data_IF_808543406805
#
_entry.id   IF_808543406805
#
_cell.length_a   1.000
_cell.length_b   1.000
_cell.length_c   1.000
_cell.angle_alpha   90.00
_cell.angle_beta   90.00
_cell.angle_gamma   90.00
#
_symmetry.space_group_name_H-M   'P 1'
#
loop_
_entity.id
_entity.type
_entity.pdbx_description
1 polymer ?
#
# COMPACT_ATOMS: atom_id res chain seq x y z
N UNK A 1 0.91 -4.33 10.46
CA UNK A 1 1.04 -3.67 9.17
C UNK A 1 0.36 -2.23 9.51
N UNK A 2 1.16 -1.46 9.39
CA UNK A 2 0.93 -0.12 9.69
C UNK A 2 1.53 0.68 8.11
N UNK A 3 0.79 2.25 8.08
CA UNK A 3 1.04 3.54 6.84
C UNK A 3 1.15 4.51 7.81
N UNK A 4 1.51 5.59 6.92
CA UNK A 4 1.67 6.80 7.53
C UNK A 4 0.30 7.56 7.58
N UNK A 5 -1.18 6.60 6.77
CA UNK A 5 -2.12 7.05 7.29
C UNK A 5 -2.40 7.03 8.58
N UNK A 6 -2.03 7.73 9.51
CA UNK A 6 -2.38 6.86 10.92
C UNK A 6 -4.08 7.78 11.01
N UNK A 7 -5.01 8.62 10.02
CA UNK A 7 -6.17 8.59 10.60
C UNK A 7 -7.38 8.15 9.91
N UNK A 8 -7.48 7.59 8.70
CA UNK A 8 -8.25 6.74 7.81
C UNK A 8 -7.68 5.54 7.27
N UNK A 9 -8.17 5.40 5.51
CA UNK A 9 -7.89 4.41 4.57
C UNK A 9 -6.31 4.04 4.75
N UNK A 10 -5.95 3.31 4.77
CA UNK A 10 -4.29 2.78 4.75
C UNK A 10 -3.88 3.01 3.26
N UNK A 11 -4.57 3.29 2.76
CA UNK A 11 -4.08 3.97 1.22
C UNK A 11 -4.23 5.28 0.74
N UNK A 12 -5.42 6.07 1.17
CA UNK A 12 -5.58 7.38 1.06
C UNK A 12 -5.79 8.11 1.98
N UNK A 13 -5.77 7.58 3.26
CA UNK A 13 -5.95 8.54 4.94
C UNK A 13 -7.65 9.29 5.20
N UNK A 14 -8.77 8.71 4.08
CA UNK A 14 -10.04 9.33 4.03
C UNK A 14 -10.93 8.42 5.25
N UNK A 15 -11.30 9.45 5.90
CA UNK A 15 -12.03 9.09 7.23
C UNK A 15 -13.59 8.22 6.83
N UNK A 16 -13.94 8.48 5.39
CA UNK A 16 -15.39 8.16 5.38
C UNK A 16 -15.27 6.59 4.61
N UNK A 17 -16.30 5.96 4.95
CA UNK A 17 -16.49 4.47 3.92
C UNK A 17 -16.20 3.49 5.47
N UNK A 18 -16.26 2.21 5.03
CA UNK A 18 -16.43 0.83 6.10
C UNK A 18 -15.33 -0.07 5.80
N UNK A 19 -15.43 0.37 4.95
CA UNK A 19 -14.69 -1.71 4.07
C UNK A 19 -13.08 -2.05 5.10
N UNK A 20 -13.43 -3.06 5.25
CA UNK A 20 -11.84 -3.61 6.02
C UNK A 20 -11.52 -5.33 5.17
N UNK A 21 -10.25 -4.99 5.10
CA UNK A 21 -9.53 -6.30 4.54
C UNK A 21 -8.59 -6.79 6.07
N UNK A 22 -7.90 -7.62 5.91
CA UNK A 22 -7.45 -8.68 6.51
C UNK A 22 -5.64 -8.68 5.21
N UNK A 23 -4.70 -7.74 5.71
CA UNK A 23 -3.88 -7.65 4.64
C UNK A 23 -2.54 -8.03 5.99
N UNK A 24 -1.94 -8.99 5.40
CA UNK A 24 -0.41 -9.47 6.22
C UNK A 24 -0.84 -9.69 7.54
N UNK A 25 -2.12 -10.44 7.90
CA UNK A 25 -2.39 -10.74 9.37
C UNK A 25 -3.06 -9.67 9.83
N UNK A 26 -3.07 -8.40 9.31
CA UNK A 26 -3.16 -7.30 9.80
C UNK A 26 -4.90 -6.82 9.57
N UNK A 27 -5.72 -6.68 10.22
CA UNK A 27 -7.25 -5.87 9.51
C UNK A 27 -6.94 -4.62 9.50
N UNK A 28 -6.71 -3.92 8.57
CA UNK A 28 -6.65 -2.85 8.19
C UNK A 28 -8.26 -2.29 7.45
N UNK A 29 -8.09 -0.56 7.67
CA UNK A 29 -9.35 0.22 7.04
C UNK A 29 -9.10 0.46 6.10
N UNK A 30 -10.06 0.72 4.93
CA UNK A 30 -10.52 1.45 4.21
C UNK A 30 -11.69 2.01 3.59
N UNK A 31 -11.64 3.08 2.75
CA UNK A 31 -12.68 3.67 2.61
C UNK A 31 -13.73 2.93 1.51
N UNK A 32 -13.01 2.11 0.61
CA UNK A 32 -13.55 1.51 -0.67
C UNK A 32 -12.93 0.07 -0.30
N UNK A 33 -13.48 -0.67 -1.28
CA UNK A 33 -13.00 -2.12 -1.96
C UNK A 33 -11.55 -2.11 -2.83
N UNK A 34 -11.87 -1.08 -3.54
CA UNK A 34 -10.66 -0.27 -4.47
C UNK A 34 -9.66 -0.24 -4.09
N UNK A 35 -9.71 0.90 -2.77
CA UNK A 35 -8.02 0.89 -2.17
C UNK A 35 -7.86 -0.24 -1.90
N UNK A 36 -8.37 -1.41 -1.07
CA UNK A 36 -7.87 -2.23 -0.24
C UNK A 36 -7.22 -3.29 -1.40
N UNK A 37 -7.99 -3.32 -2.70
CA UNK A 37 -7.76 -4.12 -3.92
C UNK A 37 -6.13 -3.58 -4.36
N UNK A 38 -6.29 -2.26 -4.50
CA UNK A 38 -4.41 -1.53 -5.03
C UNK A 38 -3.75 -1.82 -3.76
N UNK A 39 -4.26 -1.79 -2.26
CA UNK A 39 -2.50 -1.77 -1.47
C UNK A 39 -2.33 -3.36 -1.20
N UNK A 40 -3.48 -4.03 -1.21
CA UNK A 40 -3.14 -5.54 -1.45
C UNK A 40 -1.98 -6.12 -2.57
N UNK A 41 -2.69 -5.98 -3.88
CA UNK A 41 -1.97 -6.30 -4.80
C UNK A 41 -0.47 -5.32 -4.68
N UNK A 42 -0.40 -4.05 -4.18
CA UNK A 42 1.36 -3.46 -4.10
C UNK A 42 1.60 -4.16 -2.82
N UNK A 43 1.23 -4.53 -1.80
CA UNK A 43 1.80 -5.24 -0.96
C UNK A 43 2.85 -7.18 -1.16
N UNK A 44 1.32 -7.52 -2.41
CA UNK A 44 1.85 -8.61 -3.04
C UNK A 44 2.66 -8.63 -4.34
N UNK A 45 3.53 -7.55 -4.80
CA UNK A 45 4.21 -7.33 -5.92
C UNK A 45 5.62 -6.98 -4.54
N UNK A 46 5.33 -6.25 -3.72
CA UNK A 46 6.78 -6.19 -2.66
C UNK A 46 6.94 -7.06 -2.38
N UNK A 47 6.47 -8.22 -1.79
CA UNK A 47 6.59 -9.48 -1.37
C UNK A 47 7.38 -10.98 -2.28
N UNK A 48 7.10 -10.70 -3.56
CA UNK A 48 7.37 -11.45 -4.74
C UNK A 48 8.15 -10.33 -5.02
N UNK A 49 8.97 -9.55 -5.16
CA UNK A 49 10.43 -8.80 -5.20
C UNK A 49 11.62 -9.03 -4.60
N UNK A 50 11.05 -8.47 -3.25
CA UNK A 50 11.56 -8.84 -1.92
C UNK A 50 11.97 -10.29 -1.15
N UNK A 51 10.96 -11.51 -1.54
CA UNK A 51 11.15 -12.63 -1.17
C UNK A 51 10.51 -12.47 0.51
N UNK A 52 10.23 -10.77 0.91
CA UNK A 52 9.57 -11.11 2.37
C UNK A 52 8.77 -12.00 2.94
N UNK A 53 8.53 -11.98 3.71
CA UNK A 53 7.23 -12.85 4.33
C UNK A 53 6.05 -12.33 4.70
N UNK A 54 6.20 -11.24 5.55
CA UNK A 54 5.18 -10.14 5.73
C UNK A 54 6.06 -8.87 5.58
N UNK A 55 5.90 -7.73 5.61
CA UNK A 55 5.55 -6.31 5.40
C UNK A 55 5.28 -5.69 7.20
N UNK A 56 6.12 -4.70 7.63
CA UNK A 56 5.63 -4.18 8.63
C UNK A 56 4.89 -3.10 8.84
N UNK A 57 5.51 -2.46 7.79
CA UNK A 57 5.30 -0.92 7.31
C UNK A 57 5.30 -0.42 6.04
N UNK A 58 4.11 0.29 5.72
CA UNK A 58 4.42 1.13 4.32
C UNK A 58 4.11 2.66 4.35
N UNK A 59 5.44 3.31 4.25
CA UNK A 59 5.58 4.88 3.68
C UNK A 59 4.35 4.76 2.48
N UNK A 60 3.62 5.90 2.42
CA UNK A 60 3.31 6.26 0.66
C UNK A 60 3.01 7.70 0.79
N UNK A 61 3.91 8.16 -0.15
CA UNK A 61 3.89 9.79 -0.23
C UNK A 61 4.00 10.11 -1.37
N UNK A 62 2.73 11.51 -1.62
CA UNK A 62 2.69 11.95 -2.99
C UNK A 62 1.18 11.23 -3.11
N UNK A 63 0.36 11.64 -4.10
CA UNK A 63 -1.13 11.67 -4.77
C UNK A 63 -1.45 10.71 -6.08
N UNK A 64 -2.77 10.39 -6.07
CA UNK A 64 -3.36 9.64 -6.57
C UNK A 64 -2.89 9.82 -8.05
N UNK A 65 -3.42 11.55 -8.60
CA UNK A 65 -2.79 11.80 -10.04
C UNK A 65 -0.92 11.74 -10.46
N UNK A 66 -0.36 11.86 -9.74
CA UNK A 66 0.98 12.13 -9.69
C UNK A 66 1.49 10.55 -9.88
N UNK A 67 1.12 9.88 -8.61
CA UNK A 67 1.57 8.29 -8.44
C UNK A 67 1.76 8.53 -7.23
N UNK A 68 2.62 7.79 -6.14
CA UNK A 68 3.08 7.60 -5.04
C UNK A 68 4.87 6.87 -4.84
N UNK A 69 5.85 7.78 -4.33
CA UNK A 69 7.04 7.33 -3.83
C UNK A 69 6.43 6.12 -2.66
N UNK A 70 7.00 5.23 -2.40
CA UNK A 70 6.63 4.39 -1.61
C UNK A 70 7.57 3.60 -0.90
N UNK A 71 8.00 3.24 0.45
CA UNK A 71 9.06 2.65 1.38
C UNK A 71 8.48 1.29 2.27
N UNK A 72 8.20 0.28 1.68
CA UNK A 72 8.25 -0.75 2.14
C UNK A 72 8.86 -1.45 3.25
N UNK A 73 8.77 -1.56 4.75
CA UNK A 73 10.04 -2.21 5.58
C UNK A 73 9.20 -3.92 6.20
N UNK A 74 10.23 -4.59 6.17
CA UNK A 74 9.98 -6.02 6.58
C UNK A 74 11.23 -6.42 7.66
N UNK A 75 11.10 -5.42 9.34
CA UNK A 75 12.08 -5.72 10.64
C UNK A 75 12.80 -4.92 10.10
N UNK A 76 14.60 -5.10 9.48
CA UNK A 76 15.51 -4.13 9.36
C UNK A 76 15.49 -3.78 7.76
N UNK A 77 15.08 -4.16 6.80
CA UNK A 77 14.84 -4.29 5.80
C UNK A 77 13.74 -3.21 4.95
N UNK A 78 14.51 -2.58 4.24
CA UNK A 78 13.77 -1.29 3.05
C UNK A 78 13.44 -1.76 2.11
N UNK A 79 13.03 -1.27 0.74
CA UNK A 79 12.13 -1.50 -0.30
C UNK A 79 11.56 -0.13 -1.00
N UNK A 80 12.49 0.34 -1.64
CA UNK A 80 11.76 1.65 -1.71
C UNK A 80 11.13 1.57 -3.45
N UNK A 81 9.84 1.89 -3.94
CA UNK A 81 9.49 1.78 -5.39
C UNK A 81 8.58 2.96 -5.55
N UNK A 82 8.05 3.32 -6.64
CA UNK A 82 7.38 4.13 -7.04
C UNK A 82 6.03 3.39 -7.61
N UNK A 83 4.41 3.98 -7.37
CA UNK A 83 3.73 2.97 -7.91
C UNK A 83 2.51 4.04 -7.75
N UNK A 84 2.05 3.47 -9.12
CA UNK A 84 0.30 4.60 -9.81
C UNK A 84 -0.41 3.32 -10.50
N UNK A 85 -1.78 3.76 -10.06
CA UNK A 85 -3.21 2.78 -10.45
C UNK A 85 -3.90 3.67 -11.52
N UNK A 86 -4.26 3.10 -12.03
CA UNK A 86 -5.70 3.56 -12.66
C UNK A 86 -7.02 3.66 -11.56
N UNK A 87 -8.07 4.54 -12.10
CA UNK A 87 -8.89 4.66 -11.07
C UNK A 87 -9.69 4.02 -10.53
N UNK A 88 -10.02 2.86 -11.10
CA UNK A 88 -10.54 1.68 -11.43
C UNK A 88 -9.83 0.64 -10.30
N UNK A 89 -9.16 1.13 -9.63
CA UNK A 89 -7.60 0.21 -9.18
C UNK A 89 -6.74 -0.33 -9.49
N UNK A 90 -6.82 -0.72 -10.83
CA UNK A 90 -5.57 -1.66 -11.55
C UNK A 90 -4.57 -0.88 -11.47
N UNK A 91 -3.40 -1.88 -11.02
CA UNK A 91 -2.16 -1.15 -11.10
C UNK A 91 -1.26 -1.05 -12.39
N UNK A 92 -1.37 0.49 -12.74
CA UNK A 92 -0.27 0.75 -13.89
C UNK A 92 0.85 1.00 -13.90
N UNK A 93 1.62 1.22 -12.89
CA UNK A 93 3.28 1.46 -12.64
C UNK A 93 3.55 1.12 -11.66
N UNK A 94 4.65 -0.12 -11.39
CA UNK A 94 5.15 -0.47 -10.50
C UNK A 94 6.70 0.11 -10.95
N UNK A 95 7.75 0.38 -9.94
CA UNK A 95 8.94 0.64 -10.64
C UNK A 95 9.61 0.56 -8.96
N UNK A 96 10.80 -0.39 -8.98
CA UNK A 96 11.96 -0.16 -7.87
C UNK A 96 12.86 1.17 -7.98
N UNK A 97 12.81 1.29 -6.73
CA UNK A 97 13.84 2.54 -6.52
C UNK A 97 15.21 2.21 -5.78
N UNK A 98 16.28 3.41 -5.87
CA UNK A 98 17.15 2.64 -5.43
C UNK A 98 17.36 3.24 -3.94
#
# INVERSE_FOLDING_TARGET
METNNKEGCGLCNATWGEYYREIDGDRMFFCCSVCADIFENMVAEVKERTGWKSIDYVELIGNYSAGRNCTARSGKSTFKYYFRTYSDGRMMKFEERK
#
